data_IF_509983588947
#
_entry.id   IF_509983588947
#
_cell.length_a   1.000
_cell.length_b   1.000
_cell.length_c   1.000
_cell.angle_alpha   90.00
_cell.angle_beta   90.00
_cell.angle_gamma   90.00
#
_symmetry.space_group_name_H-M   'P 1'
#
loop_
_entity.id
_entity.type
_entity.pdbx_description
1 polymer ?
#
# COMPACT_ATOMS: atom_id res chain seq x y z
N UNK A 1 21.16 -1.61 49.62
CA UNK A 1 20.76 -1.51 47.96
C UNK A 1 22.18 -0.96 47.26
N UNK A 2 22.76 -2.10 46.45
CA UNK A 2 24.21 -1.01 45.85
C UNK A 2 23.57 -0.13 44.90
N UNK A 3 24.99 0.87 44.65
CA UNK A 3 24.67 2.21 44.02
C UNK A 3 24.50 1.87 42.13
N UNK A 4 25.14 0.61 42.09
CA UNK A 4 25.18 0.11 40.67
C UNK A 4 23.59 -0.39 40.52
N UNK A 5 22.97 -1.22 41.45
CA UNK A 5 21.78 -1.96 41.45
C UNK A 5 20.59 -0.73 41.23
N UNK A 6 20.65 0.37 41.75
CA UNK A 6 20.09 1.98 41.95
C UNK A 6 19.96 2.63 40.77
N UNK A 7 21.38 2.82 39.89
CA UNK A 7 21.37 3.05 38.87
C UNK A 7 20.60 2.43 37.32
N UNK A 8 21.30 1.35 37.76
CA UNK A 8 20.63 0.02 36.40
C UNK A 8 19.17 -0.52 36.77
N UNK A 9 18.40 0.08 37.85
CA UNK A 9 16.84 0.02 38.26
C UNK A 9 16.68 1.63 37.41
N UNK A 10 16.82 2.72 38.26
CA UNK A 10 15.95 4.05 36.85
C UNK A 10 16.25 3.82 35.75
N UNK A 11 17.80 3.50 35.42
CA UNK A 11 17.95 3.73 33.80
C UNK A 11 16.35 2.53 33.50
N UNK A 12 16.43 1.25 33.42
CA UNK A 12 15.06 0.28 33.05
C UNK A 12 13.65 1.10 32.97
N UNK A 13 13.56 1.54 33.75
CA UNK A 13 12.04 1.92 34.38
C UNK A 13 11.84 3.30 33.47
N UNK A 14 13.02 4.42 33.53
CA UNK A 14 13.44 5.27 32.17
C UNK A 14 12.77 4.74 30.83
N UNK A 15 13.49 3.66 30.47
CA UNK A 15 13.63 2.79 29.56
C UNK A 15 12.32 2.58 28.96
N UNK A 16 11.81 1.73 30.34
CA UNK A 16 9.93 1.39 29.60
C UNK A 16 9.11 2.49 29.55
N UNK A 17 9.29 3.62 30.17
CA UNK A 17 8.37 5.12 30.00
C UNK A 17 8.55 5.43 28.72
N UNK A 18 9.92 5.49 27.97
CA UNK A 18 10.55 5.63 26.93
C UNK A 18 9.69 4.76 25.45
N UNK A 19 9.88 3.63 26.33
CA UNK A 19 8.97 2.68 25.04
C UNK A 19 7.38 3.13 24.68
N UNK A 20 6.97 2.96 26.11
CA UNK A 20 5.34 3.73 26.23
C UNK A 20 5.04 5.03 25.71
N UNK A 21 5.79 5.75 25.33
CA UNK A 21 5.63 7.20 25.00
C UNK A 21 6.10 7.18 23.96
N UNK A 22 6.92 6.57 23.09
CA UNK A 22 7.42 6.12 21.34
C UNK A 22 6.09 5.56 20.96
N UNK A 23 4.86 4.67 21.35
CA UNK A 23 4.06 4.03 21.11
C UNK A 23 2.89 4.87 21.50
N UNK A 24 2.73 6.76 21.72
CA UNK A 24 1.90 7.20 22.40
C UNK A 24 0.89 6.30 23.88
N UNK A 25 1.06 5.29 24.23
CA UNK A 25 0.93 4.30 25.19
C UNK A 25 -0.59 3.82 24.62
N UNK A 26 -0.99 3.06 23.24
CA UNK A 26 -1.71 2.77 22.52
C UNK A 26 -1.99 1.49 23.25
N UNK A 27 -0.68 0.79 23.35
CA UNK A 27 -1.19 -0.75 23.75
C UNK A 27 0.15 -1.12 25.24
N UNK A 28 0.13 -2.68 24.88
CA UNK A 28 0.91 -3.00 25.78
C UNK A 28 2.15 -3.69 24.24
N UNK A 29 3.57 -3.05 25.41
CA UNK A 29 4.38 -3.17 24.53
C UNK A 29 6.05 -3.77 24.72
N UNK A 30 6.10 -4.64 23.65
CA UNK A 30 7.15 -5.72 24.00
C UNK A 30 8.78 -5.73 23.17
N UNK A 31 9.82 -5.27 23.31
CA UNK A 31 11.01 -5.33 22.51
C UNK A 31 12.06 -7.22 22.39
N UNK A 32 12.32 -6.81 20.81
CA UNK A 32 12.68 -7.92 21.02
C UNK A 32 14.21 -7.49 20.17
N UNK A 33 15.43 -8.06 19.58
CA UNK A 33 16.22 -8.06 18.86
C UNK A 33 16.25 -7.22 17.69
N UNK A 34 14.98 -7.23 16.84
CA UNK A 34 14.50 -6.49 15.84
C UNK A 34 13.87 -5.35 15.64
N UNK A 35 13.02 -5.46 16.39
CA UNK A 35 12.09 -4.56 16.64
C UNK A 35 11.10 -3.94 18.15
N UNK A 36 10.42 -3.19 17.84
CA UNK A 36 9.68 -2.97 19.25
C UNK A 36 7.94 -2.87 18.23
N UNK A 37 7.43 -3.82 19.44
CA UNK A 37 5.97 -4.22 19.24
C UNK A 37 4.90 -3.68 19.98
N UNK A 38 4.10 -2.98 19.39
CA UNK A 38 2.81 -2.13 20.07
C UNK A 38 1.38 -3.01 20.06
N UNK A 39 1.03 -3.71 20.84
CA UNK A 39 0.37 -4.65 20.94
C UNK A 39 -1.07 -3.76 21.37
N UNK A 40 -2.18 -3.23 20.71
CA UNK A 40 -2.98 -2.12 20.62
C UNK A 40 -3.76 -3.36 21.59
N UNK A 41 -4.51 -2.20 22.57
CA UNK A 41 -5.80 -2.27 23.16
C UNK A 41 -7.05 -1.71 23.11
N UNK A 42 -8.15 -2.51 22.43
CA UNK A 42 -9.35 -1.62 22.44
C UNK A 42 -9.76 -0.87 23.53
N UNK A 43 -9.38 -0.99 24.45
CA UNK A 43 -9.59 -0.12 26.09
C UNK A 43 -8.66 1.30 25.53
N UNK A 44 -7.77 1.59 24.83
CA UNK A 44 -6.90 2.80 24.98
C UNK A 44 -7.50 3.09 23.56
N UNK A 45 -8.11 2.50 22.09
CA UNK A 45 -8.71 3.09 21.39
C UNK A 45 -9.99 4.21 21.59
N UNK A 46 -10.90 3.80 22.96
CA UNK A 46 -11.55 4.80 23.08
C UNK A 46 -11.48 6.13 23.56
N UNK A 47 -10.06 6.40 23.64
CA UNK A 47 -9.72 7.96 23.81
C UNK A 47 -9.32 8.52 23.12
N UNK A 48 -9.11 7.43 21.56
CA UNK A 48 -9.31 8.05 20.41
C UNK A 48 -10.35 8.24 19.71
N UNK A 49 -12.02 8.28 20.16
CA UNK A 49 -12.71 8.32 19.59
C UNK A 49 -13.00 9.43 18.99
N UNK A 50 -13.25 9.70 18.11
CA UNK A 50 -13.68 11.32 17.41
C UNK A 50 -14.56 12.24 18.53
N UNK A 51 -14.26 13.40 18.84
CA UNK A 51 -15.44 14.31 19.80
C UNK A 51 -16.42 14.59 19.21
N UNK A 52 -16.70 14.56 17.35
CA UNK A 52 -17.48 15.04 16.85
C UNK A 52 -18.61 14.00 16.30
N UNK A 53 -19.01 13.70 17.21
CA UNK A 53 -19.80 12.14 17.42
C UNK A 53 -20.66 11.94 16.56
N UNK A 54 -19.60 11.40 15.66
CA UNK A 54 -19.58 10.80 14.13
C UNK A 54 -18.94 9.32 14.11
N UNK A 55 -18.42 8.59 15.35
CA UNK A 55 -18.47 7.18 15.66
C UNK A 55 -17.16 6.64 15.34
N UNK A 56 -16.19 7.57 15.00
CA UNK A 56 -14.98 7.26 14.36
C UNK A 56 -13.69 7.38 14.71
N UNK A 57 -12.47 6.19 15.15
CA UNK A 57 -11.49 6.20 15.56
C UNK A 57 -10.71 6.79 14.96
N UNK A 58 -9.43 7.73 15.27
CA UNK A 58 -8.05 8.45 14.16
C UNK A 58 -7.18 7.74 14.89
N UNK A 59 -6.42 6.90 14.47
CA UNK A 59 -5.37 6.08 15.07
C UNK A 59 -3.83 6.77 13.93
N UNK A 60 -2.75 7.23 15.11
CA UNK A 60 -1.97 7.50 14.21
C UNK A 60 -0.71 6.93 15.20
N UNK A 61 -0.09 6.09 14.17
CA UNK A 61 0.98 4.94 14.41
C UNK A 61 2.27 5.61 14.05
N UNK A 62 3.27 5.63 14.65
CA UNK A 62 4.43 6.37 14.46
C UNK A 62 6.00 5.22 14.65
N UNK A 63 6.65 5.70 13.36
CA UNK A 63 8.09 4.76 13.68
C UNK A 63 8.79 5.75 14.75
N UNK A 64 10.17 5.96 14.34
CA UNK A 64 11.15 6.56 14.50
C UNK A 64 11.30 8.06 14.18
N UNK A 65 10.69 9.13 14.39
CA UNK A 65 11.18 10.42 13.82
C UNK A 65 12.73 10.82 14.24
N UNK A 66 12.70 12.03 13.02
CA UNK A 66 14.09 12.99 13.30
C UNK A 66 14.01 13.32 15.22
N UNK A 67 12.85 13.78 15.59
CA UNK A 67 12.72 14.31 17.03
C UNK A 67 13.17 13.47 18.12
N UNK A 68 12.94 12.46 17.66
CA UNK A 68 13.41 11.21 18.53
C UNK A 68 14.58 10.31 18.56
N UNK A 69 15.14 11.04 17.84
CA UNK A 69 16.84 10.08 17.62
C UNK A 69 17.62 10.49 18.72
N UNK A 70 17.78 11.18 18.81
CA UNK A 70 18.87 11.79 19.93
C UNK A 70 18.37 10.80 21.48
N UNK A 71 17.38 11.02 21.59
CA UNK A 71 16.48 9.65 22.85
C UNK A 71 16.60 8.50 22.66
N UNK A 72 16.03 7.85 21.87
CA UNK A 72 16.17 6.27 20.77
C UNK A 72 17.49 5.72 21.37
N UNK A 73 18.87 7.25 20.85
CA UNK A 73 19.87 6.44 20.38
C UNK A 73 20.66 6.07 21.92
N UNK A 74 20.33 7.03 23.26
CA UNK A 74 20.88 7.47 24.52
C UNK A 74 20.27 5.97 25.41
N UNK A 75 19.07 5.51 25.04
CA UNK A 75 18.06 4.57 25.97
C UNK A 75 18.22 3.21 24.58
N UNK A 76 19.40 3.42 23.50
CA UNK A 76 19.06 1.84 23.06
C UNK A 76 18.03 1.12 22.75
N UNK A 77 17.21 2.26 21.86
CA UNK A 77 15.96 2.32 21.29
C UNK A 77 15.74 2.09 19.69
N UNK A 78 16.82 2.11 18.97
CA UNK A 78 16.52 2.50 17.86
C UNK A 78 16.62 1.11 16.80
N UNK A 79 15.59 0.79 17.23
CA UNK A 79 14.62 -0.36 16.44
C UNK A 79 13.42 0.19 15.46
N UNK A 80 13.13 -0.63 14.16
CA UNK A 80 11.50 -0.31 13.51
C UNK A 80 10.69 -0.63 14.96
N UNK A 81 9.39 0.44 14.59
CA UNK A 81 8.24 0.51 14.97
C UNK A 81 7.09 -0.94 14.41
N UNK A 82 6.66 -1.74 15.39
CA UNK A 82 5.23 -2.03 14.62
C UNK A 82 4.12 -2.25 15.41
N UNK A 83 3.33 -2.26 15.02
CA UNK A 83 2.00 -1.77 15.90
C UNK A 83 0.70 -3.15 15.42
N UNK A 84 0.27 -3.97 15.85
CA UNK A 84 -0.42 -4.80 16.21
C UNK A 84 -1.59 -4.68 16.68
N UNK A 85 -2.85 -4.60 15.44
CA UNK A 85 -4.07 -4.52 15.99
C UNK A 85 -4.46 -6.41 15.64
N UNK A 86 -4.61 -7.03 17.08
CA UNK A 86 -5.14 -8.21 17.18
C UNK A 86 -6.60 -8.42 17.26
N UNK A 87 -7.51 -9.11 16.99
CA UNK A 87 -8.72 -9.57 17.67
C UNK A 87 -9.79 -7.86 18.16
N UNK A 88 -9.53 -6.73 17.34
CA UNK A 88 -10.12 -5.81 18.05
C UNK A 88 -11.31 -6.12 16.62
N UNK A 89 -12.56 -5.61 17.59
CA UNK A 89 -13.89 -5.41 16.84
C UNK A 89 -14.34 -4.44 16.20
N UNK A 90 -14.48 -2.99 15.16
CA UNK A 90 -14.63 -2.11 14.52
C UNK A 90 -16.05 -2.02 13.90
N UNK A 91 -17.05 -2.94 14.77
CA UNK A 91 -18.19 -3.07 14.09
C UNK A 91 -18.47 -1.61 14.21
N UNK A 92 -19.69 -0.75 13.41
CA UNK A 92 -20.36 0.60 13.37
C UNK A 92 -19.25 1.25 13.60
N UNK A 93 -17.91 1.52 13.62
CA UNK A 93 -17.48 2.54 13.49
C UNK A 93 -16.54 2.81 11.94
N UNK A 94 -16.41 4.52 12.16
CA UNK A 94 -15.26 4.91 10.90
C UNK A 94 -14.20 4.25 11.40
N UNK A 95 -12.89 3.70 10.87
CA UNK A 95 -11.38 3.74 10.90
C UNK A 95 -11.19 4.37 10.09
N UNK A 96 -9.59 5.34 10.74
CA UNK A 96 -8.81 5.79 10.26
C UNK A 96 -7.42 5.25 11.10
N UNK A 97 -6.68 4.77 10.17
CA UNK A 97 -5.16 4.03 10.72
C UNK A 97 -4.21 4.74 10.49
N UNK A 98 -3.38 5.73 10.73
CA UNK A 98 -2.07 6.40 9.59
C UNK A 98 -1.27 5.92 10.47
N UNK A 99 0.16 5.70 9.56
CA UNK A 99 1.19 5.12 10.28
C UNK A 99 2.49 6.16 9.21
N UNK A 100 3.05 6.67 10.38
CA UNK A 100 4.05 7.48 9.70
C UNK A 100 5.84 7.13 10.28
N UNK A 101 6.35 7.20 9.35
CA UNK A 101 7.93 7.16 9.98
C UNK A 101 8.16 6.00 9.19
N UNK A 102 8.05 5.24 8.92
CA UNK A 102 8.03 4.31 8.20
C UNK A 102 7.73 2.93 8.95
N UNK A 103 6.82 3.17 9.84
CA UNK A 103 6.38 1.76 11.05
C UNK A 103 5.96 0.87 10.10
N UNK A 104 5.62 -0.19 10.76
CA UNK A 104 4.98 -1.87 10.48
C UNK A 104 3.49 -1.13 11.27
N UNK A 105 2.58 -1.95 10.58
CA UNK A 105 1.33 -1.61 11.01
C UNK A 105 0.52 -3.69 9.98
N UNK A 106 0.52 -3.72 11.47
CA UNK A 106 -0.31 -5.40 11.07
C UNK A 106 -1.43 -5.20 12.16
N UNK A 107 -2.66 -6.25 10.85
CA UNK A 107 -4.55 -5.83 11.30
C UNK A 107 -4.49 -7.69 10.96
N UNK A 108 -4.43 -8.12 11.95
CA UNK A 108 -5.02 -9.57 12.06
C UNK A 108 -6.56 -9.85 12.85
N UNK A 109 -7.12 -11.14 12.64
CA UNK A 109 -7.94 -11.31 12.94
C UNK A 109 -9.40 -9.72 13.61
N UNK A 110 -9.15 -8.82 12.73
CA UNK A 110 -9.97 -7.86 12.99
C UNK A 110 -11.29 -7.58 12.20
N UNK A 111 -12.04 -6.87 12.33
CA UNK A 111 -13.80 -6.88 11.71
C UNK A 111 -13.88 -5.24 11.34
N UNK A 112 -13.88 -5.13 10.60
CA UNK A 112 -14.28 -3.49 9.56
C UNK A 112 -15.48 -3.92 9.31
N UNK A 113 -16.56 -3.40 10.23
CA UNK A 113 -18.33 -3.67 9.22
C UNK A 113 -18.64 -2.29 10.33
N UNK A 114 -18.89 -1.52 8.52
CA UNK A 114 -19.60 -0.13 9.11
C UNK A 114 -20.31 0.53 8.07
N UNK A 115 -21.78 0.59 8.63
CA UNK A 115 -22.72 1.00 7.65
C UNK A 115 -22.52 2.89 7.74
N UNK A 116 -21.67 2.89 8.54
CA UNK A 116 -21.49 4.46 8.85
C UNK A 116 -20.47 5.22 8.12
N UNK A 117 -19.58 4.42 7.43
CA UNK A 117 -18.66 4.65 6.16
C UNK A 117 -17.46 4.13 6.10
N UNK A 118 -16.40 4.92 5.75
CA UNK A 118 -15.01 4.90 5.14
C UNK A 118 -13.98 4.44 6.20
N UNK A 119 -13.27 3.18 5.64
CA UNK A 119 -12.46 2.30 6.60
C UNK A 119 -11.15 3.03 5.61
N UNK A 120 -10.21 3.96 6.48
CA UNK A 120 -8.93 4.52 5.66
C UNK A 120 -7.56 3.50 6.49
N UNK A 121 -6.72 2.65 5.85
CA UNK A 121 -5.73 2.45 6.35
C UNK A 121 -4.51 3.23 5.62
N UNK A 122 -3.67 3.78 5.96
CA UNK A 122 -2.60 4.58 5.79
C UNK A 122 -1.03 4.66 6.05
N UNK A 123 -0.63 3.76 5.33
CA UNK A 123 1.12 4.10 6.07
C UNK A 123 2.42 4.29 5.26
N UNK A 124 3.39 5.14 5.41
CA UNK A 124 4.16 4.94 4.36
C UNK A 124 5.41 4.36 5.00
N UNK A 125 5.50 3.06 5.52
CA UNK A 125 5.90 2.14 6.17
C UNK A 125 4.85 0.84 5.26
N UNK A 126 5.14 0.09 5.85
CA UNK A 126 4.91 -1.36 5.75
C UNK A 126 3.14 -2.00 6.39
N UNK A 127 2.24 -2.70 5.62
CA UNK A 127 0.88 -3.06 6.01
C UNK A 127 0.47 -4.30 5.71
N UNK A 128 0.20 -5.00 6.59
CA UNK A 128 -0.50 -6.41 6.85
C UNK A 128 -1.73 -6.47 7.36
N UNK A 129 -2.48 -7.55 6.39
CA UNK A 129 -3.63 -7.85 6.79
C UNK A 129 -3.85 -8.78 6.88
N UNK A 130 -4.17 -9.71 7.12
CA UNK A 130 -3.95 -11.06 8.02
C UNK A 130 -5.78 -11.57 8.64
N UNK A 131 -6.47 -12.63 7.82
CA UNK A 131 -7.69 -13.37 8.67
C UNK A 131 -8.53 -12.04 9.22
N UNK A 132 -9.04 -11.06 8.39
CA UNK A 132 -9.53 -10.08 8.89
C UNK A 132 -11.42 -9.63 8.17
N UNK A 133 -12.16 -9.69 8.68
CA UNK A 133 -13.29 -9.65 8.23
C UNK A 133 -13.94 -8.07 7.92
N UNK A 134 -14.58 -8.10 6.69
CA UNK A 134 -14.67 -6.46 6.07
C UNK A 134 -16.28 -6.61 5.36
N UNK A 135 -16.40 -5.79 6.09
CA UNK A 135 -17.96 -5.20 5.77
C UNK A 135 -18.46 -3.95 5.38
N UNK A 136 -18.41 -3.21 4.29
CA UNK A 136 -17.81 -2.51 4.03
C UNK A 136 -19.32 -1.41 3.36
N UNK A 137 -19.55 -0.09 4.07
CA UNK A 137 -20.07 0.94 2.82
C UNK A 137 -19.63 2.29 3.37
N UNK A 138 -19.17 2.73 2.33
CA UNK A 138 -18.97 3.02 0.77
C UNK A 138 -17.70 2.25 -0.16
N UNK A 139 -16.83 2.38 1.02
CA UNK A 139 -15.36 1.78 0.45
C UNK A 139 -14.36 1.64 1.40
N UNK A 140 -13.50 0.78 0.96
CA UNK A 140 -12.19 0.82 2.08
C UNK A 140 -11.15 0.84 1.35
N UNK A 141 -10.43 2.04 1.73
CA UNK A 141 -8.96 2.04 1.21
C UNK A 141 -7.78 1.65 2.22
N UNK A 142 -6.84 0.77 1.89
CA UNK A 142 -5.66 0.53 2.18
C UNK A 142 -4.29 0.74 1.36
N UNK A 143 -3.57 1.62 1.88
CA UNK A 143 -2.43 2.35 1.33
C UNK A 143 -0.80 1.75 1.89
N UNK A 144 -0.24 1.24 1.19
CA UNK A 144 0.99 1.21 2.26
C UNK A 144 2.22 1.70 1.02
N UNK A 145 3.87 1.63 1.62
CA UNK A 145 4.81 1.67 1.25
C UNK A 145 4.46 -0.16 0.29
N UNK A 146 4.85 -0.93 1.55
CA UNK A 146 4.59 -2.32 0.89
C UNK A 146 3.03 -3.14 1.70
N UNK A 147 2.31 -3.45 0.81
CA UNK A 147 1.16 -4.24 1.46
C UNK A 147 1.22 -5.82 1.16
N UNK A 148 1.30 -6.45 2.50
CA UNK A 148 0.63 -7.35 2.72
C UNK A 148 -0.59 -8.25 2.76
N UNK A 149 -1.93 -9.32 2.29
CA UNK A 149 -2.61 -9.46 2.47
C UNK A 149 -2.83 -10.86 2.24
N UNK A 150 -3.15 -11.28 3.43
CA UNK A 150 -3.16 -13.16 3.38
C UNK A 150 -4.40 -13.53 4.39
N UNK A 151 -4.50 -15.07 4.18
CA UNK A 151 -5.56 -15.73 4.57
C UNK A 151 -6.56 -14.87 5.17
N UNK A 152 -7.38 -13.95 3.66
CA UNK A 152 -8.75 -13.28 3.49
C UNK A 152 -9.64 -15.05 3.04
N UNK A 153 -10.72 -14.75 3.70
CA UNK A 153 -11.79 -15.43 2.93
C UNK A 153 -13.25 -14.56 2.56
N UNK A 154 -13.54 -15.22 1.68
CA UNK A 154 -14.34 -14.61 0.78
C UNK A 154 -15.84 -14.80 1.55
N UNK A 155 -16.13 -15.29 2.61
CA UNK A 155 -17.27 -15.49 3.18
C UNK A 155 -17.38 -14.57 4.40
N UNK A 156 -16.66 -13.78 4.75
CA UNK A 156 -15.45 -12.88 5.53
C UNK A 156 -15.85 -11.56 4.84
N UNK A 157 -15.41 -10.96 3.65
CA UNK A 157 -15.97 -10.07 3.17
C UNK A 157 -17.17 -9.76 2.12
N UNK A 158 -17.88 -8.94 2.60
CA UNK A 158 -18.86 -8.27 2.05
C UNK A 158 -19.82 -6.99 1.90
N UNK A 159 -20.88 -6.28 1.17
CA UNK A 159 -21.42 -4.92 1.29
C UNK A 159 -22.83 -5.44 2.42
N UNK A 160 -22.83 -3.52 2.40
CA UNK A 160 -24.26 -2.71 3.13
C UNK A 160 -25.20 -2.24 2.29
N UNK A 161 -24.31 -2.02 0.90
CA UNK A 161 -25.17 -1.44 0.13
C UNK A 161 -24.95 -1.76 -1.37
N UNK A 162 -25.86 -1.96 -2.82
CA UNK A 162 -25.68 -2.21 -3.87
C UNK A 162 -24.34 -2.07 -4.64
N UNK A 163 -23.77 -1.49 -4.48
CA UNK A 163 -22.18 -1.15 -4.67
C UNK A 163 -21.70 -0.93 -3.62
N UNK A 164 -19.62 -1.47 -3.42
CA UNK A 164 -18.94 -1.04 -2.79
C UNK A 164 -17.77 -1.10 -3.12
N UNK A 165 -16.57 -0.56 -2.94
CA UNK A 165 -15.53 -0.04 -3.60
C UNK A 165 -14.11 -0.67 -2.79
N UNK A 166 -13.46 -1.32 -2.76
CA UNK A 166 -12.46 -2.07 -2.19
C UNK A 166 -10.79 -1.69 -2.95
N UNK A 167 -10.36 -0.72 -2.94
CA UNK A 167 -9.17 -0.06 -2.83
C UNK A 167 -7.55 -0.81 -1.91
N UNK A 168 -6.64 -1.43 -2.40
CA UNK A 168 -5.77 -2.02 -1.69
C UNK A 168 -4.33 -1.22 -3.37
N UNK A 169 -3.52 -0.86 -2.21
CA UNK A 169 -2.76 0.14 -3.02
C UNK A 169 -1.26 0.10 -2.16
N UNK A 170 -0.06 0.23 -2.91
CA UNK A 170 0.99 -0.01 -2.43
C UNK A 170 2.17 1.15 -3.27
N UNK A 171 3.04 1.71 -3.00
CA UNK A 171 3.98 2.53 -3.22
C UNK A 171 5.10 2.00 -3.98
N UNK A 172 5.44 0.60 -3.82
CA UNK A 172 6.03 -0.59 -3.71
C UNK A 172 5.47 -1.48 -4.73
N UNK A 173 5.33 -2.53 -3.42
CA UNK A 173 4.78 -3.90 -4.00
C UNK A 173 3.44 -4.13 -3.08
N UNK A 174 2.82 -4.94 -3.79
CA UNK A 174 1.54 -5.79 -3.08
C UNK A 174 1.55 -7.56 -3.27
N UNK A 175 1.61 -8.28 -2.19
CA UNK A 175 1.82 -9.81 -2.12
C UNK A 175 0.26 -9.98 -1.48
N UNK A 176 -0.65 -10.99 -2.24
CA UNK A 176 -1.95 -11.49 -1.57
C UNK A 176 -0.94 -13.22 -1.72
N UNK A 177 -1.82 -13.56 -0.52
CA UNK A 177 -1.28 -15.15 0.16
C UNK A 177 -2.28 -15.60 0.47
N UNK A 178 -2.98 -16.94 0.33
CA UNK A 178 -3.27 -18.10 0.59
C UNK A 178 -4.70 -17.11 0.88
N UNK A 179 -5.32 -16.42 -0.24
CA UNK A 179 -6.76 -15.57 0.16
C UNK A 179 -7.74 -15.90 -0.75
N UNK A 180 -8.74 -15.57 -0.16
CA UNK A 180 -10.29 -15.46 -1.36
C UNK A 180 -10.41 -14.35 -1.27
N UNK A 181 -10.86 -13.21 -2.00
CA UNK A 181 -11.28 -12.14 -1.71
C UNK A 181 -12.39 -11.63 -2.58
N UNK A 182 -13.45 -11.23 -1.90
CA UNK A 182 -14.41 -10.71 -2.66
C UNK A 182 -15.48 -11.81 -2.96
N UNK A 183 -16.06 -11.92 -3.55
CA UNK A 183 -17.22 -12.65 -4.18
C UNK A 183 -17.78 -12.68 -5.83
N UNK A 184 -18.62 -13.09 -6.17
CA UNK A 184 -19.72 -12.64 -7.33
C UNK A 184 -21.01 -12.73 -7.16
N UNK A 185 -21.48 -12.97 -5.83
CA UNK A 185 -22.88 -12.42 -5.25
C UNK A 185 -23.28 -11.15 -5.21
N UNK A 186 -21.54 -10.40 -4.71
CA UNK A 186 -22.20 -9.11 -4.44
C UNK A 186 -21.39 -8.10 -5.57
N UNK A 187 -21.44 -6.77 -5.38
CA UNK A 187 -21.23 -6.29 -6.08
C UNK A 187 -20.56 -4.86 -5.52
N UNK A 188 -19.14 -6.07 -5.77
CA UNK A 188 -17.80 -5.44 -5.37
C UNK A 188 -17.13 -5.30 -6.45
N UNK A 189 -16.59 -3.75 -6.54
CA UNK A 189 -14.87 -3.40 -7.00
C UNK A 189 -13.97 -3.11 -6.97
N UNK A 190 -13.03 -4.05 -6.66
CA UNK A 190 -11.64 -4.12 -6.05
C UNK A 190 -10.37 -3.67 -6.96
N UNK A 191 -9.36 -2.90 -6.48
CA UNK A 191 -8.54 -2.48 -6.60
C UNK A 191 -7.16 -3.22 -6.33
N UNK A 192 -6.22 -3.09 -7.01
CA UNK A 192 -5.14 -3.81 -6.29
C UNK A 192 -4.18 -2.66 -7.45
N UNK A 193 -3.50 -1.70 -6.89
CA UNK A 193 -2.27 -0.71 -7.22
C UNK A 193 -1.47 -0.99 -6.67
N UNK A 194 -0.09 -1.27 -7.83
CA UNK A 194 1.31 -1.42 -7.18
C UNK A 194 1.95 -0.86 -8.12
N UNK A 195 3.24 -0.29 -7.54
CA UNK A 195 4.06 0.78 -8.89
C UNK A 195 5.01 -0.37 -8.96
N UNK A 196 5.27 -1.27 -8.60
CA UNK A 196 6.54 -2.20 -8.89
C UNK A 196 6.32 -3.78 -9.41
N UNK A 197 5.59 -4.26 -7.86
CA UNK A 197 4.86 -5.56 -8.01
C UNK A 197 3.80 -5.85 -7.37
N UNK A 198 3.10 -6.64 -7.84
CA UNK A 198 1.53 -7.65 -7.83
C UNK A 198 2.24 -8.83 -7.42
N UNK A 199 2.02 -9.99 -6.68
CA UNK A 199 2.03 -10.99 -6.69
C UNK A 199 0.83 -11.75 -5.99
N UNK A 200 0.28 -12.84 -6.47
CA UNK A 200 -1.09 -13.29 -6.36
C UNK A 200 -0.36 -15.05 -5.94
N UNK A 201 -0.49 -15.07 -4.83
CA UNK A 201 0.11 -16.85 -4.18
C UNK A 201 -0.84 -17.54 -3.69
N UNK A 202 -1.38 -18.82 -4.39
CA UNK A 202 -2.46 -19.41 -3.85
C UNK A 202 -3.73 -17.98 -3.99
N UNK A 203 -4.02 -17.00 -4.11
CA UNK A 203 -4.85 -16.64 -4.03
C UNK A 203 -5.74 -15.96 -5.27
N UNK A 204 -7.63 -16.06 -4.96
CA UNK A 204 -8.44 -15.59 -5.53
C UNK A 204 -9.02 -14.64 -5.60
N UNK A 205 -8.92 -13.62 -6.41
CA UNK A 205 -9.44 -12.26 -6.50
C UNK A 205 -10.69 -12.41 -6.97
N UNK A 206 -11.77 -12.13 -6.51
CA UNK A 206 -13.39 -11.89 -7.14
C UNK A 206 -14.44 -10.70 -6.67
N UNK A 207 -14.71 -10.29 -8.41
CA UNK A 207 -15.72 -8.72 -7.71
C UNK A 207 -16.66 -8.94 -8.78
N UNK A 208 -17.32 -7.53 -8.83
CA UNK A 208 -18.31 -7.16 -10.51
C UNK A 208 -17.22 -6.49 -11.14
N UNK A 209 -16.71 -5.66 -10.52
CA UNK A 209 -15.00 -5.62 -11.62
C UNK A 209 -13.98 -5.69 -10.67
N UNK A 210 -12.97 -5.68 -11.56
CA UNK A 210 -11.59 -5.96 -11.33
C UNK A 210 -10.76 -5.48 -11.89
N UNK A 211 -9.96 -4.37 -11.08
CA UNK A 211 -8.33 -3.34 -11.89
C UNK A 211 -7.11 -3.96 -11.38
N UNK A 212 -6.47 -4.07 -11.76
CA UNK A 212 -5.48 -4.45 -11.20
C UNK A 212 -4.00 -3.78 -12.11
N UNK A 213 -3.58 -2.87 -11.39
CA UNK A 213 -2.24 -1.83 -11.89
C UNK A 213 -0.95 -2.23 -11.19
N UNK A 214 0.00 -2.62 -12.00
CA UNK A 214 1.35 -2.48 -11.67
C UNK A 214 2.77 -3.04 -13.00
N UNK A 215 3.70 -2.29 -12.76
CA UNK A 215 4.38 -3.01 -13.50
C UNK A 215 4.79 -4.75 -13.70
N UNK A 216 4.90 -4.80 -13.07
CA UNK A 216 5.00 -6.79 -13.12
C UNK A 216 3.17 -7.12 -12.08
N UNK A 217 2.87 -7.87 -12.56
CA UNK A 217 2.06 -9.06 -11.98
C UNK A 217 2.40 -10.19 -12.12
N UNK A 218 2.57 -10.99 -11.20
CA UNK A 218 2.95 -12.45 -11.05
C UNK A 218 1.62 -13.20 -10.04
N UNK A 219 1.49 -14.38 -11.26
CA UNK A 219 0.49 -15.47 -10.34
C UNK A 219 0.98 -16.25 -10.41
N UNK A 220 0.71 -17.37 -9.38
CA UNK A 220 1.24 -19.00 -9.56
C UNK A 220 0.11 -19.40 -10.14
N UNK A 221 -0.35 -20.79 -9.93
CA UNK A 221 -1.09 -21.65 -11.02
C UNK A 221 -2.44 -21.85 -10.07
N UNK A 222 -2.85 -21.77 -9.15
CA UNK A 222 -4.00 -21.75 -8.20
C UNK A 222 -4.53 -20.20 -7.93
N UNK A 223 -3.89 -19.32 -8.14
CA UNK A 223 -4.15 -17.95 -8.45
C UNK A 223 -5.15 -17.33 -9.19
N UNK A 224 -5.97 -16.91 -9.18
CA UNK A 224 -6.95 -16.24 -10.24
C UNK A 224 -7.52 -14.90 -10.16
N UNK A 225 -7.94 -14.49 -11.26
CA UNK A 225 -9.04 -13.16 -11.46
C UNK A 225 -10.25 -13.34 -12.28
N UNK A 226 -11.27 -13.08 -11.26
CA UNK A 226 -12.73 -13.36 -11.40
C UNK A 226 -13.70 -11.96 -11.79
N UNK A 227 -14.41 -11.79 -12.18
CA UNK A 227 -15.07 -10.86 -12.89
C UNK A 227 -16.47 -11.27 -13.22
N UNK A 228 -17.81 -10.48 -13.01
CA UNK A 228 -18.92 -10.66 -13.10
C UNK A 228 -19.36 -10.07 -14.26
N UNK A 229 -18.52 -8.46 -14.36
CA UNK A 229 -18.71 -7.68 -15.02
C UNK A 229 -17.30 -7.62 -16.39
N UNK A 230 -16.22 -7.54 -15.56
CA UNK A 230 -15.13 -6.76 -16.32
C UNK A 230 -13.74 -6.70 -15.52
N UNK A 231 -12.84 -7.23 -16.29
CA UNK A 231 -11.07 -7.10 -15.47
C UNK A 231 -10.52 -5.82 -16.24
N UNK A 232 -9.93 -5.03 -15.60
CA UNK A 232 -9.07 -4.40 -16.08
C UNK A 232 -7.68 -4.28 -15.60
N UNK A 233 -6.64 -4.79 -16.49
CA UNK A 233 -5.24 -4.83 -16.34
C UNK A 233 -4.28 -3.89 -16.82
N UNK A 234 -3.49 -3.10 -16.13
CA UNK A 234 -3.15 -2.15 -16.62
C UNK A 234 -1.31 -2.47 -15.96
N UNK A 235 -0.73 -2.93 -17.15
CA UNK A 235 0.46 -3.90 -16.78
C UNK A 235 1.62 -3.92 -17.55
N UNK A 236 3.04 -3.48 -17.64
CA UNK A 236 4.28 -4.08 -18.80
C UNK A 236 5.03 -5.86 -18.72
N UNK A 237 4.75 -6.05 -17.72
CA UNK A 237 5.29 -7.96 -18.10
C UNK A 237 4.42 -8.69 -16.97
N UNK A 238 4.15 -9.65 -17.04
CA UNK A 238 3.17 -10.99 -16.80
C UNK A 238 3.69 -12.06 -16.76
N UNK A 239 3.56 -13.20 -16.16
CA UNK A 239 3.63 -14.99 -16.27
C UNK A 239 2.17 -14.66 -16.81
N UNK A 240 1.99 -15.94 -17.07
CA UNK A 240 -0.06 -16.33 -17.77
C UNK A 240 -0.82 -16.18 -16.36
N UNK A 241 -1.72 -15.58 -16.73
CA UNK A 241 -2.53 -15.08 -15.19
C UNK A 241 -4.11 -15.62 -15.87
N UNK A 242 -4.50 -16.49 -15.03
CA UNK A 242 -6.07 -17.31 -15.06
C UNK A 242 -7.18 -16.17 -14.54
N UNK A 243 -7.72 -15.81 -15.96
CA UNK A 243 -8.71 -14.62 -15.58
C UNK A 243 -10.13 -15.56 -16.17
N UNK A 244 -11.20 -15.14 -15.80
CA UNK A 244 -12.88 -15.33 -15.94
C UNK A 244 -13.27 -14.22 -16.55
N UNK A 245 -13.53 -13.98 -17.10
CA UNK A 245 -14.75 -12.07 -17.22
C UNK A 245 -15.10 -11.67 -18.58
N UNK A 246 -16.58 -11.40 -18.62
CA UNK A 246 -16.91 -11.34 -19.94
C UNK A 246 -16.00 -10.31 -20.89
N UNK A 247 -16.00 -9.21 -20.12
CA UNK A 247 -14.61 -8.20 -21.05
C UNK A 247 -13.61 -8.37 -20.34
N UNK A 248 -12.32 -8.50 -20.96
CA UNK A 248 -10.99 -7.84 -20.45
C UNK A 248 -10.51 -6.87 -21.12
N UNK A 249 -10.19 -5.46 -20.48
CA UNK A 249 -8.96 -4.73 -21.00
C UNK A 249 -7.67 -4.67 -20.51
N UNK A 250 -6.90 -5.01 -21.49
CA UNK A 250 -5.62 -4.83 -21.52
C UNK A 250 -4.60 -3.45 -21.95
N UNK A 251 -3.74 -2.55 -21.11
CA UNK A 251 -3.44 -1.61 -20.93
C UNK A 251 -4.44 -0.89 -22.42
N UNK A 252 -5.71 -0.29 -22.17
CA UNK A 252 -6.75 -0.05 -22.43
C UNK A 252 -7.22 -0.55 -23.81
N UNK A 253 -6.76 -1.54 -24.48
CA UNK A 253 -6.97 -2.09 -25.42
C UNK A 253 -7.93 -3.27 -25.15
N UNK A 254 -9.55 -3.38 -25.56
CA UNK A 254 -10.30 -4.61 -24.99
C UNK A 254 -9.65 -5.81 -26.21
N UNK A 255 -9.76 -6.91 -24.90
CA UNK A 255 -9.78 -8.02 -25.54
C UNK A 255 -11.20 -9.00 -25.66
N UNK A 256 -11.75 -8.87 -26.58
CA UNK A 256 -13.27 -9.41 -26.30
C UNK A 256 -12.65 -11.36 -26.88
N UNK A 257 -12.27 -12.21 -25.98
CA UNK A 257 -12.08 -13.30 -25.65
C UNK A 257 -12.77 -14.44 -24.12
N UNK A 258 -13.59 -15.37 -24.89
CA UNK A 258 -14.03 -16.50 -23.92
C UNK A 258 -13.06 -17.22 -23.76
N UNK A 259 -11.63 -17.10 -23.30
CA UNK A 259 -9.99 -17.69 -23.18
C UNK A 259 -10.29 -17.61 -21.47
N UNK A 260 -9.93 -19.12 -21.24
CA UNK A 260 -9.85 -19.29 -19.78
C UNK A 260 -7.94 -18.76 -19.43
N UNK A 261 -7.13 -18.27 -19.50
CA UNK A 261 -6.02 -18.06 -19.37
C UNK A 261 -5.28 -17.05 -20.67
N UNK A 262 -4.92 -15.75 -20.04
CA UNK A 262 -4.25 -14.89 -20.56
C UNK A 262 -3.19 -15.04 -20.37
N UNK A 263 -2.59 -15.98 -21.79
CA UNK A 263 -1.16 -16.38 -21.91
C UNK A 263 -0.37 -14.97 -22.40
N UNK A 264 0.71 -14.62 -22.45
CA UNK A 264 1.29 -13.59 -22.91
C UNK A 264 1.10 -13.71 -24.78
N UNK A 265 0.94 -13.02 -25.27
CA UNK A 265 0.68 -12.96 -26.79
C UNK A 265 2.60 -12.75 -26.90
N UNK A 266 3.04 -14.63 -26.68
CA UNK A 266 4.18 -14.35 -27.62
C UNK A 266 4.45 -14.18 -29.37
N UNK A 267 3.24 -13.68 -29.55
CA UNK A 267 3.66 -13.12 -30.63
C UNK A 267 4.55 -12.42 -31.04
N UNK A 268 5.77 -12.77 -31.99
CA UNK A 268 7.41 -12.35 -32.39
C UNK A 268 7.12 -10.87 -32.39
N UNK A 269 5.87 -10.67 -32.87
CA UNK A 269 5.34 -9.25 -33.70
C UNK A 269 5.43 -8.48 -32.67
N UNK A 270 4.47 -8.77 -31.59
CA UNK A 270 4.14 -7.78 -30.29
C UNK A 270 5.36 -7.64 -29.10
N UNK A 271 6.65 -8.24 -29.28
CA UNK A 271 7.58 -8.53 -28.47
C UNK A 271 8.59 -7.50 -29.49
N UNK A 272 8.54 -7.92 -30.66
CA UNK A 272 9.47 -6.33 -31.50
C UNK A 272 8.82 -5.09 -31.39
N UNK A 273 7.58 -4.87 -31.45
CA UNK A 273 6.61 -3.51 -31.20
C UNK A 273 7.14 -2.83 -29.60
N UNK A 274 7.04 -3.89 -28.86
CA UNK A 274 7.56 -3.58 -27.71
C UNK A 274 9.06 -3.07 -27.51
N UNK A 275 10.07 -3.93 -28.02
CA UNK A 275 11.22 -3.76 -28.13
C UNK A 275 11.94 -2.39 -28.66
N UNK A 276 11.14 -2.36 -30.06
CA UNK A 276 10.93 -0.64 -30.83
C UNK A 276 10.48 -0.04 -29.91
N UNK A 277 9.55 0.20 -29.02
CA UNK A 277 9.37 1.80 -28.14
C UNK A 277 10.06 1.64 -27.24
N UNK A 278 10.85 0.85 -27.03
CA UNK A 278 11.92 0.92 -25.79
C UNK A 278 12.51 1.55 -26.26
N UNK A 279 13.55 1.47 -27.74
CA UNK A 279 14.12 1.87 -28.38
C UNK A 279 13.64 3.21 -28.38
N UNK A 280 12.76 3.64 -29.11
CA UNK A 280 12.10 4.88 -29.62
C UNK A 280 12.76 5.88 -28.17
N UNK A 281 11.85 5.01 -27.11
CA UNK A 281 11.83 6.39 -25.75
C UNK A 281 13.52 6.17 -24.64
N UNK A 282 13.95 5.28 -25.27
CA UNK A 282 15.63 5.65 -25.22
C UNK A 282 16.42 6.64 -26.56
N UNK A 283 15.77 6.88 -27.60
CA UNK A 283 16.18 7.94 -28.45
C UNK A 283 15.75 9.19 -28.23
N UNK A 284 14.36 8.73 -27.92
CA UNK A 284 13.83 10.42 -26.95
C UNK A 284 14.61 11.04 -26.36
N UNK A 285 14.58 10.70 -25.00
CA UNK A 285 15.55 11.08 -23.84
C UNK A 285 16.91 11.35 -24.33
N UNK A 286 17.48 10.47 -24.90
CA UNK A 286 19.06 11.21 -25.86
C UNK A 286 18.58 12.66 -26.75
N UNK A 287 17.87 12.58 -27.22
CA UNK A 287 17.39 13.40 -28.09
C UNK A 287 17.33 15.18 -27.21
N UNK A 288 16.05 14.74 -26.48
CA UNK A 288 15.90 15.88 -25.39
C UNK A 288 17.34 16.71 -24.68
N UNK A 289 17.93 15.43 -24.37
CA UNK A 289 19.50 15.53 -23.71
C UNK A 289 20.11 16.56 -24.71
N UNK A 290 20.59 16.49 -25.85
CA UNK A 290 21.19 16.92 -26.69
C UNK A 290 20.59 18.43 -26.82
N UNK A 291 19.19 18.46 -27.01
CA UNK A 291 18.62 19.72 -27.42
C UNK A 291 18.59 20.59 -26.20
N UNK A 292 18.76 20.36 -24.73
CA UNK A 292 18.82 21.17 -24.01
C UNK A 292 20.36 21.32 -23.83
N UNK A 293 21.22 20.55 -24.24
CA UNK A 293 22.62 21.16 -23.88
C UNK A 293 23.21 21.97 -25.38
N UNK A 294 22.68 22.09 -26.38
CA UNK A 294 22.93 22.50 -27.60
C UNK A 294 22.19 24.42 -27.14
N UNK A 295 20.54 24.32 -26.69
CA UNK A 295 20.25 25.70 -26.15
C UNK A 295 21.37 26.46 -24.90
N UNK A 296 21.32 25.78 -23.74
CA UNK A 296 22.66 26.29 -22.81
C UNK A 296 23.97 26.67 -23.51
N UNK A 297 24.73 25.98 -24.80
CA UNK A 297 25.75 26.46 -25.69
C UNK A 297 24.94 27.97 -26.72
N UNK A 298 24.28 27.96 -27.14
CA UNK A 298 23.60 29.06 -27.98
C UNK A 298 23.53 30.30 -27.00
N UNK A 299 22.99 29.87 -26.10
CA UNK A 299 22.70 31.11 -25.02
C UNK A 299 23.84 31.95 -24.24
N UNK A 300 25.15 31.05 -23.67
CA UNK A 300 26.51 30.97 -23.34
C UNK A 300 27.72 31.70 -24.69
N UNK A 301 27.12 31.82 -25.78
CA UNK A 301 27.60 32.19 -27.05
C UNK A 301 27.18 33.85 -27.11
N UNK A 302 25.43 33.46 -27.41
CA UNK A 302 24.95 34.93 -27.06
C UNK A 302 25.22 35.87 -26.08
N UNK A 303 25.33 35.62 -24.87
CA UNK A 303 25.69 36.73 -23.63
C UNK A 303 27.56 36.51 -23.41
N UNK A 304 28.10 36.16 -24.65
CA UNK A 304 29.78 36.40 -24.75
C UNK A 304 29.78 37.75 -25.53
N UNK A 305 28.78 37.93 -26.61
CA UNK A 305 28.86 38.43 -27.47
C UNK A 305 29.15 40.11 -26.82
N UNK A 306 29.83 41.24 -27.47
CA UNK A 306 29.53 42.26 -26.78
C UNK A 306 28.36 42.95 -27.42
N UNK A 307 27.46 43.84 -26.93
CA UNK A 307 26.70 44.58 -27.22
C UNK A 307 26.97 45.69 -27.90
N UNK A 308 27.30 45.58 -29.32
CA UNK A 308 28.09 47.16 -29.69
C UNK A 308 26.53 47.65 -30.49
N UNK A 309 26.99 48.33 -29.28
CA UNK A 309 25.93 50.10 -29.78
C UNK A 309 25.82 50.06 -31.27
N UNK A 310 24.45 50.21 -32.00
CA UNK A 310 24.24 50.90 -32.96
C UNK A 310 22.85 52.05 -32.81
N UNK A 311 22.99 52.92 -32.19
CA UNK A 311 22.64 54.22 -31.74
C UNK A 311 23.44 55.07 -32.99
N UNK A 312 23.23 55.47 -34.24
CA UNK A 312 23.61 56.59 -35.19
C UNK A 312 22.59 57.04 -35.69
N UNK A 313 22.33 58.31 -34.28
CA UNK A 313 22.13 59.56 -34.52
C UNK A 313 20.85 60.07 -36.02
#
# INVERSE_FOLDING_TARGET
>A
MNILKKVNYNYNMARIYIKKKLTHNLGKVVEDDKKITCYIKSSNLEKRKSKYKDNSYTISCYGIGEDEEKLVKKFKLNKPICYVFEDIDFKDHKIYIFGYDNCEVIIKNCTFSSNKGVSIVGTDGKCTIDNTNITIFPYLNITAKELIIKNMDSSKIGTINPKADILFAAKDKIEVIDSNIGNQKENIIITLRATNKLNLINSNIVGNKLECKSNVITTDKQSSLVAVDKIILQINNFNPININAPTIVLNKEEISNKSTEIKRVTDPLAKKRLELINILKQAKIQCESINSQKVLESEEELNSRPVSRILKI
#
